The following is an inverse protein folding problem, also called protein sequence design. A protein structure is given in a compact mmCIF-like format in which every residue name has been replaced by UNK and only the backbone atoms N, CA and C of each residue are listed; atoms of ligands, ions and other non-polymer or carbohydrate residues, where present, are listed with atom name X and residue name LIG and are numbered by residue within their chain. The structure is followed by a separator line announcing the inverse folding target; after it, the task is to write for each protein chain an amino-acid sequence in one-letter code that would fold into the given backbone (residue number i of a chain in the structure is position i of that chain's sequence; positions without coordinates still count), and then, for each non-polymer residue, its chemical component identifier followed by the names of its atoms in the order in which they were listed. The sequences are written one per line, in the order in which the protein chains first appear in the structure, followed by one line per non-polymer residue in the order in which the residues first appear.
data_IF_918862264320
#
_entry.id   IF_918862264320
#
_cell.length_a   1.000
_cell.length_b   1.000
_cell.length_c   1.000
_cell.angle_alpha   90.00
_cell.angle_beta   90.00
_cell.angle_gamma   90.00
#
_symmetry.space_group_name_H-M   'P 1'
#
loop_
_entity.id
_entity.type
_entity.pdbx_description
1 polymer ?
#
# COMPACT_ATOMS: atom_id res chain seq x y z
N UNK A 1 -12.77 5.24 -4.33
CA UNK A 1 -13.28 6.30 -5.51
C UNK A 1 -13.81 4.97 -6.23
N UNK A 2 -15.33 5.35 -6.47
CA UNK A 2 -16.08 4.63 -7.57
C UNK A 2 -17.01 5.63 -8.71
N UNK A 3 -16.53 5.02 -9.93
CA UNK A 3 -16.84 5.80 -10.82
C UNK A 3 -16.37 7.48 -10.78
N UNK A 4 -15.27 7.99 -10.47
CA UNK A 4 -14.59 9.53 -10.01
C UNK A 4 -15.28 9.88 -8.97
N UNK A 5 -15.84 9.34 -7.93
CA UNK A 5 -16.35 9.99 -6.47
C UNK A 5 -16.29 8.99 -6.20
N UNK A 6 -15.40 10.36 -4.57
CA UNK A 6 -15.41 9.44 -3.12
C UNK A 6 -16.75 9.23 -2.86
N UNK A 7 -16.42 7.71 -2.23
CA UNK A 7 -17.48 7.12 -1.60
C UNK A 7 -17.28 6.67 -0.24
N UNK A 8 -17.65 6.77 0.85
CA UNK A 8 -17.54 6.30 2.27
C UNK A 8 -18.07 5.10 2.65
N UNK A 9 -18.98 4.16 1.40
CA UNK A 9 -19.48 2.83 1.71
C UNK A 9 -19.60 2.42 0.78
N UNK A 10 -19.65 0.82 0.90
CA UNK A 10 -19.01 -0.02 -0.27
C UNK A 10 -20.40 -0.08 -1.24
N UNK A 11 -20.51 0.05 -2.40
CA UNK A 11 -21.47 0.51 -3.04
C UNK A 11 -22.51 -0.24 -2.98
N UNK A 12 -22.15 -2.11 -2.52
CA UNK A 12 -22.71 -3.78 -2.68
C UNK A 12 -23.51 -3.84 -1.72
N UNK A 13 -22.19 -3.70 -0.18
CA UNK A 13 -22.60 -3.70 0.89
C UNK A 13 -23.03 -2.67 1.82
N UNK A 14 -23.25 -1.61 1.63
CA UNK A 14 -23.38 -0.70 2.16
C UNK A 14 -22.77 -0.55 3.74
N UNK A 15 -21.43 -1.32 3.50
CA UNK A 15 -20.80 -1.36 4.71
C UNK A 15 -19.68 -0.19 5.00
N UNK A 16 -19.54 0.67 5.48
CA UNK A 16 -18.80 1.70 5.77
C UNK A 16 -17.07 1.40 5.40
N UNK A 17 -15.91 2.02 4.60
CA UNK A 17 -14.74 1.76 4.17
C UNK A 17 -14.18 1.55 5.78
N UNK A 18 -14.43 2.53 6.75
CA UNK A 18 -13.41 2.54 7.99
C UNK A 18 -13.77 1.27 8.57
N UNK A 19 -14.74 0.35 8.99
CA UNK A 19 -14.71 -0.69 9.46
C UNK A 19 -14.42 -1.98 9.00
N UNK A 20 -13.79 -1.48 7.64
CA UNK A 20 -13.34 -3.03 6.48
C UNK A 20 -11.62 -3.43 7.23
N UNK A 21 -11.83 -4.55 7.68
CA UNK A 21 -10.32 -4.89 8.70
C UNK A 21 -9.66 -5.95 7.18
N UNK A 22 -8.87 -5.46 6.63
CA UNK A 22 -7.72 -6.39 5.48
C UNK A 22 -7.26 -7.36 6.61
N UNK A 23 -7.58 -8.82 6.88
CA UNK A 23 -7.36 -9.89 7.20
C UNK A 23 -5.52 -10.14 6.57
N UNK A 24 -5.09 -10.44 7.52
CA UNK A 24 -3.69 -10.69 6.70
C UNK A 24 -2.88 -9.66 6.26
N UNK A 25 -3.24 -8.47 7.21
CA UNK A 25 -2.40 -7.45 6.43
C UNK A 25 -0.89 -7.18 6.68
N UNK A 26 -0.22 -8.20 7.96
CA UNK A 26 0.89 -8.14 8.39
C UNK A 26 1.73 -8.85 7.25
N UNK A 27 1.14 -9.90 6.72
CA UNK A 27 1.65 -10.78 5.83
C UNK A 27 1.40 -10.13 4.35
N UNK A 28 0.63 -9.40 3.84
CA UNK A 28 0.32 -8.62 2.91
C UNK A 28 1.60 -8.02 2.51
N UNK A 29 2.05 -7.24 3.60
CA UNK A 29 2.68 -6.18 3.49
C UNK A 29 4.41 -7.10 3.43
N UNK A 30 4.36 -8.69 3.86
CA UNK A 30 5.32 -9.12 3.93
C UNK A 30 5.69 -9.43 2.43
N UNK A 31 4.91 -10.03 1.60
CA UNK A 31 4.79 -10.39 0.60
C UNK A 31 5.37 -9.19 -0.36
N UNK A 32 4.75 -8.26 -0.17
CA UNK A 32 4.87 -6.77 -1.09
C UNK A 32 6.49 -6.40 -1.06
N UNK A 33 6.68 -6.45 0.19
CA UNK A 33 8.11 -6.33 0.84
C UNK A 33 9.00 -7.03 -0.01
N UNK A 34 9.06 -8.25 -0.04
CA UNK A 34 9.68 -8.82 -0.62
C UNK A 34 9.35 -9.26 -1.96
N UNK A 35 8.64 -9.02 -2.55
CA UNK A 35 8.54 -8.65 -4.21
C UNK A 35 9.85 -7.95 -4.57
N UNK A 36 10.42 -6.72 -3.95
CA UNK A 36 11.41 -5.52 -4.27
C UNK A 36 12.44 -6.28 -4.21
N UNK A 37 12.91 -7.66 -3.37
CA UNK A 37 14.07 -9.07 -2.83
C UNK A 37 14.21 -9.60 -4.55
N UNK A 38 12.93 -9.77 -5.09
CA UNK A 38 12.86 -10.98 -5.88
C UNK A 38 12.85 -9.99 -7.95
N UNK A 39 12.49 -9.28 -7.58
CA UNK A 39 12.34 -7.56 -8.93
C UNK A 39 13.71 -7.10 -8.96
N UNK A 40 13.90 -6.10 -8.25
CA UNK A 40 15.39 -5.39 -8.27
C UNK A 40 14.26 -4.10 -8.49
N UNK A 41 13.44 -4.30 -8.68
CA UNK A 41 12.48 -2.51 -9.71
C UNK A 41 12.49 -1.64 -8.65
N UNK A 42 12.41 -0.32 -8.57
CA UNK A 42 12.86 1.01 -7.42
C UNK A 42 11.21 0.88 -7.28
N UNK A 43 10.25 0.45 -8.16
CA UNK A 43 8.78 0.74 -7.63
C UNK A 43 7.94 -0.24 -8.23
N UNK A 44 7.20 -0.67 -7.76
CA UNK A 44 6.30 -2.16 -8.21
C UNK A 44 4.80 -1.86 -7.63
N UNK A 45 3.81 -2.63 -8.02
CA UNK A 45 2.57 -2.71 -7.99
C UNK A 45 2.75 -4.24 -7.59
N UNK A 46 2.01 -4.67 -6.50
CA UNK A 46 1.54 -5.91 -6.45
C UNK A 46 0.43 -6.15 -5.71
N UNK A 47 -0.13 -7.19 -6.23
CA UNK A 47 -1.72 -7.30 -6.70
C UNK A 47 -1.73 -8.68 -5.55
N UNK A 48 -2.40 -8.65 -4.77
CA UNK A 48 -2.87 -9.34 -3.50
C UNK A 48 -4.27 -10.45 -3.54
N UNK A 49 -4.57 -11.48 -3.69
CA UNK A 49 -5.42 -11.81 -3.28
C UNK A 49 -5.58 -12.73 -1.82
N UNK A 50 -7.05 -13.00 -1.16
CA UNK A 50 -7.40 -13.40 -0.17
C UNK A 50 -7.61 -14.94 -0.65
N UNK A 51 -7.00 -15.92 -0.45
CA UNK A 51 -7.38 -17.22 -0.62
C UNK A 51 -8.06 -17.94 0.30
N UNK A 52 -9.03 -18.63 0.30
CA UNK A 52 -10.29 -19.28 1.05
C UNK A 52 -9.09 -20.36 2.00
N UNK A 53 -8.14 -21.12 1.19
CA UNK A 53 -7.35 -22.45 1.64
C UNK A 53 -5.97 -22.20 2.26
N UNK A 54 -5.81 -21.07 1.41
CA UNK A 54 -4.05 -20.80 1.71
C UNK A 54 -3.26 -19.40 1.92
N UNK A 55 -4.63 -18.73 2.23
CA UNK A 55 -4.08 -16.67 2.90
C UNK A 55 -3.36 -16.48 1.56
N UNK A 56 -3.37 -15.16 1.63
CA UNK A 56 -2.29 -14.43 0.82
C UNK A 56 -1.67 -14.60 -0.12
N UNK A 57 -1.81 -14.52 -1.51
CA UNK A 57 -0.69 -15.12 -2.44
C UNK A 57 -0.87 -14.10 -3.36
N UNK A 58 0.23 -14.04 -4.36
CA UNK A 58 0.36 -12.85 -5.06
C UNK A 58 -0.21 -13.46 -6.37
N UNK A 59 -0.67 -12.48 -6.91
CA UNK A 59 -1.80 -12.55 -8.26
C UNK A 59 -0.71 -12.19 -9.13
N UNK A 60 -0.43 -10.69 -9.19
CA UNK A 60 0.50 -10.19 -10.05
C UNK A 60 1.17 -9.54 -9.63
N UNK A 61 3.01 -9.11 -10.56
CA UNK A 61 3.44 -7.85 -10.23
C UNK A 61 3.61 -7.06 -11.46
N UNK A 62 3.35 -5.94 -10.92
CA UNK A 62 3.26 -4.53 -12.26
C UNK A 62 4.08 -3.84 -12.26
N UNK A 63 5.34 -3.67 -12.85
CA UNK A 63 6.54 -2.89 -12.74
C UNK A 63 6.15 -1.29 -13.51
N UNK A 64 5.05 -0.76 -13.76
CA UNK A 64 4.29 0.30 -13.95
C UNK A 64 2.97 0.43 -13.65
N UNK A 65 2.76 0.56 -12.32
CA UNK A 65 1.76 0.73 -11.60
C UNK A 65 0.96 1.85 -12.12
N UNK A 66 -0.46 1.58 -12.49
CA UNK A 66 -1.53 3.55 -12.44
C UNK A 66 -0.71 4.03 -11.57
N UNK A 67 -1.05 5.49 -11.48
CA UNK A 67 -0.65 6.14 -10.31
C UNK A 67 -2.05 6.94 -9.97
N UNK A 68 -3.30 6.02 -10.56
CA UNK A 68 -4.38 6.41 -10.15
C UNK A 68 -5.08 5.71 -8.82
N UNK A 69 -4.58 4.87 -8.25
CA UNK A 69 -4.61 4.40 -7.14
C UNK A 69 -4.59 5.03 -6.13
N UNK A 70 -3.61 5.80 -5.93
CA UNK A 70 -3.18 7.20 -4.93
C UNK A 70 -4.58 7.92 -4.61
N UNK A 71 -5.51 8.26 -5.58
CA UNK A 71 -6.69 8.91 -5.27
C UNK A 71 -7.37 8.07 -4.16
N UNK A 72 -7.32 7.02 -4.04
CA UNK A 72 -8.26 6.43 -2.53
C UNK A 72 -7.15 6.82 -1.47
N UNK A 73 -6.20 6.83 -1.34
CA UNK A 73 -5.14 6.97 0.23
C UNK A 73 -5.87 8.25 0.11
N UNK A 74 -5.75 9.18 -0.84
CA UNK A 74 -5.58 10.67 -0.38
C UNK A 74 -4.18 11.20 -0.85
N UNK A 75 -3.26 10.67 -1.09
CA UNK A 75 -2.18 10.63 -0.81
C UNK A 75 -1.10 10.56 -1.98
N UNK A 76 -0.72 11.56 -2.71
CA UNK A 76 0.60 11.19 -4.06
C UNK A 76 1.30 11.12 -3.68
N UNK A 77 1.94 10.21 -4.68
CA UNK A 77 3.70 9.58 -4.62
C UNK A 77 4.63 10.02 -4.10
N UNK A 78 4.31 11.42 -4.39
CA UNK A 78 6.02 12.24 -4.47
C UNK A 78 6.19 12.30 -2.83
N UNK A 79 5.59 12.61 -1.87
CA UNK A 79 5.73 12.82 -0.29
C UNK A 79 6.21 11.81 0.24
N UNK A 80 5.78 10.00 -0.35
CA UNK A 80 6.39 9.55 -0.20
C UNK A 80 7.68 8.59 -0.61
N UNK A 81 7.88 8.66 -1.88
CA UNK A 81 9.52 9.28 -2.36
C UNK A 81 10.61 9.85 -1.62
N UNK A 82 10.07 10.81 -1.69
CA UNK A 82 11.19 11.75 -0.86
C UNK A 82 11.20 11.58 0.55
N UNK A 83 10.16 10.68 1.32
CA UNK A 83 10.19 10.01 2.74
C UNK A 83 11.08 8.68 2.91
N UNK A 84 10.72 8.05 1.80
CA UNK A 84 11.89 6.95 1.26
C UNK A 84 13.35 7.15 1.65
N UNK A 85 13.48 8.09 0.29
CA UNK A 85 15.01 8.95 0.28
C UNK A 85 15.53 9.27 0.90
N UNK A 86 14.84 10.30 2.18
CA UNK A 86 15.10 10.94 3.73
C UNK A 86 15.60 9.60 4.28
N UNK A 87 15.24 8.37 4.78
CA UNK A 87 14.77 7.83 5.70
C UNK A 87 15.42 6.02 5.45
N UNK A 88 15.21 5.80 4.28
CA UNK A 88 16.02 4.53 3.84
C UNK A 88 17.71 4.16 4.36
N UNK A 89 17.64 3.13 4.36
CA UNK A 89 19.43 2.42 4.83
C UNK A 89 19.06 1.59 3.77
N UNK A 90 20.29 1.48 3.24
CA UNK A 90 21.17 0.33 2.64
C UNK A 90 20.93 -1.13 3.60
N UNK A 91 20.21 -2.63 3.59
CA UNK A 91 21.04 -3.68 4.48
C UNK A 91 19.43 -3.79 5.41
N UNK A 92 18.83 -2.75 5.08
CA UNK A 92 17.54 -2.86 6.17
C UNK A 92 16.58 -4.40 5.69
N UNK A 93 16.63 -5.34 6.86
CA UNK A 93 15.76 -5.97 6.61
C UNK A 93 13.63 -6.09 6.16
N UNK A 94 13.47 -7.25 5.99
CA UNK A 94 11.99 -7.13 5.49
C UNK A 94 11.34 -6.31 6.32
N UNK A 95 11.18 -6.70 7.47
CA UNK A 95 10.59 -6.20 8.83
C UNK A 95 10.86 -4.30 8.79
N UNK A 96 12.04 -4.24 8.95
CA UNK A 96 12.27 -2.81 9.03
C UNK A 96 11.76 -1.91 8.21
N UNK A 97 11.86 -2.27 6.37
CA UNK A 97 11.57 -1.79 5.75
C UNK A 97 9.58 -2.07 5.86
N UNK A 98 9.09 -2.53 6.49
CA UNK A 98 7.98 -2.65 6.81
C UNK A 98 7.24 -1.61 7.68
N UNK A 99 8.16 -1.62 8.90
CA UNK A 99 7.94 -0.74 9.78
C UNK A 99 8.17 0.54 9.22
N UNK A 100 9.38 1.51 8.38
CA UNK A 100 8.96 2.25 7.80
C UNK A 100 8.30 2.39 6.91
N UNK A 101 7.99 2.30 5.92
CA UNK A 101 6.67 1.77 5.04
C UNK A 101 5.72 2.37 5.75
N UNK A 102 5.06 2.04 7.37
CA UNK A 102 3.91 2.06 7.87
C UNK A 102 4.06 3.52 8.57
N UNK A 103 5.61 4.01 8.67
CA UNK A 103 5.68 5.45 9.56
C UNK A 103 5.67 6.17 8.11
N UNK A 104 6.09 6.53 7.47
CA UNK A 104 6.17 6.95 6.19
C UNK A 104 4.71 7.32 5.86
N UNK A 105 3.74 6.29 5.64
CA UNK A 105 1.96 6.12 5.51
C UNK A 105 1.88 6.76 6.34
N UNK A 106 1.84 7.08 7.80
CA UNK A 106 1.21 7.85 9.12
C UNK A 106 1.36 9.10 8.63
N UNK A 107 3.22 9.52 8.53
CA UNK A 107 3.65 10.78 8.44
C UNK A 107 2.99 11.74 6.92
N UNK A 108 2.79 10.95 5.93
CA UNK A 108 2.44 11.67 4.81
C UNK A 108 1.12 12.28 4.63
N UNK A 109 0.09 10.80 5.31
CA UNK A 109 -1.16 11.35 5.36
C UNK A 109 -1.67 12.47 6.51
N UNK A 110 -0.83 12.64 7.29
CA UNK A 110 -0.92 13.58 8.21
C UNK A 110 -0.79 14.86 7.51
N UNK A 111 0.31 15.51 6.65
CA UNK A 111 0.64 16.60 6.21
C UNK A 111 -0.49 17.13 5.08
N UNK A 112 -1.22 16.15 4.60
CA UNK A 112 -2.57 16.64 3.72
C UNK A 112 -3.77 17.07 4.40
N UNK A 113 -4.18 16.52 6.04
CA UNK A 113 -5.28 16.96 6.43
C UNK A 113 -5.11 18.48 7.02
N UNK A 114 -4.21 19.46 6.37
CA UNK A 114 -3.89 20.20 7.10
C UNK A 114 -3.92 21.76 6.26
N UNK A 115 -4.61 21.19 4.97
CA UNK A 115 -4.89 22.46 3.78
C UNK A 115 -6.58 22.82 3.70
#
# INVERSE_FOLDING_TARGET
VYHDRIVRYHPDTATPFTKILIPFWEEILWIASKAYDMTKLGYIGVDVVIDRDNGPMVLEFNARPGLSIQIANQCGLIPRLEAVEQHYKEGLKIEERILLGKKIAELTSKKQGNN
#
